data_IF_257980195941
#
_entry.id   IF_257980195941
#
_cell.length_a   1.000
_cell.length_b   1.000
_cell.length_c   1.000
_cell.angle_alpha   90.00
_cell.angle_beta   90.00
_cell.angle_gamma   90.00
#
_symmetry.space_group_name_H-M   'P 1'
#
loop_
_entity.id
_entity.type
_entity.pdbx_description
1 polymer ?
#
# COMPACT_ATOMS: atom_id res chain seq x y z
N UNK A 1 -3.55 4.13 -3.99
CA UNK A 1 -2.92 2.99 -4.60
C UNK A 1 -3.50 2.00 -3.71
N UNK A 2 -3.29 0.35 -4.38
CA UNK A 2 -3.70 -0.75 -3.99
C UNK A 2 -4.41 -0.81 -4.34
N UNK A 3 -5.81 -1.74 -3.75
CA UNK A 3 -7.01 -2.48 -4.48
C UNK A 3 -7.91 -1.34 -4.93
N UNK A 4 -8.43 -1.82 -6.08
CA UNK A 4 -9.00 -0.99 -6.88
C UNK A 4 -10.86 -0.83 -6.29
N UNK A 5 -11.17 0.53 -6.05
CA UNK A 5 -12.14 0.54 -5.45
C UNK A 5 -12.66 0.31 -3.89
N UNK A 6 -11.69 -0.21 -3.73
CA UNK A 6 -11.55 -0.31 -2.40
C UNK A 6 -12.72 0.55 -1.39
N UNK A 7 -11.76 1.98 -1.24
CA UNK A 7 -11.95 3.34 -0.68
C UNK A 7 -13.27 3.30 -0.98
N UNK A 8 -13.66 3.97 -1.98
CA UNK A 8 -15.24 4.04 -2.81
C UNK A 8 -16.17 2.53 -1.79
N UNK A 9 -16.04 1.89 -1.71
CA UNK A 9 -16.41 0.67 -1.25
C UNK A 9 -16.76 1.33 0.04
N UNK A 10 -15.48 1.59 1.26
CA UNK A 10 -15.24 1.75 2.39
C UNK A 10 -15.97 3.30 2.97
N UNK A 11 -16.53 3.89 2.13
CA UNK A 11 -17.28 5.50 2.37
C UNK A 11 -18.14 5.96 3.80
N UNK A 12 -19.10 4.86 3.76
CA UNK A 12 -19.58 5.14 5.19
C UNK A 12 -18.88 5.09 6.47
N UNK A 13 -17.44 4.70 5.96
CA UNK A 13 -16.86 4.47 7.99
C UNK A 13 -15.54 5.49 7.67
N UNK A 14 -15.81 6.44 5.99
CA UNK A 14 -14.69 7.18 6.58
C UNK A 14 -14.98 8.87 7.00
N UNK A 15 -14.61 9.13 8.14
CA UNK A 15 -14.80 9.95 9.24
C UNK A 15 -13.32 10.75 9.20
N UNK A 16 -13.63 12.42 8.52
CA UNK A 16 -12.77 13.14 8.63
C UNK A 16 -12.57 13.81 9.68
N UNK A 17 -11.51 13.94 10.25
CA UNK A 17 -10.93 14.77 11.49
C UNK A 17 -9.96 15.47 11.58
N UNK A 18 -10.05 16.10 12.73
CA UNK A 18 -8.12 17.18 12.39
C UNK A 18 -7.41 16.38 13.30
N UNK A 19 -6.45 17.05 12.72
CA UNK A 19 -4.76 16.68 13.05
C UNK A 19 -4.57 16.63 14.83
N UNK A 20 -5.53 17.62 15.65
CA UNK A 20 -5.29 17.62 16.83
C UNK A 20 -5.69 16.32 17.72
N UNK A 21 -7.14 15.54 16.98
CA UNK A 21 -7.70 14.42 17.64
C UNK A 21 -6.57 13.46 17.61
N UNK A 22 -5.81 13.29 17.16
CA UNK A 22 -4.59 12.43 17.15
C UNK A 22 -3.21 12.83 18.24
N UNK A 23 -3.70 14.10 18.70
CA UNK A 23 -2.50 14.72 19.49
C UNK A 23 -1.59 14.01 20.46
N UNK A 24 -0.42 13.46 20.60
CA UNK A 24 0.21 12.44 21.67
C UNK A 24 0.21 11.12 21.46
N UNK A 25 -0.25 10.69 19.79
CA UNK A 25 0.05 9.29 19.28
C UNK A 25 1.40 9.61 18.58
N UNK A 26 1.34 8.24 18.29
CA UNK A 26 2.61 7.98 17.72
C UNK A 26 1.88 7.15 16.08
N UNK A 27 2.21 8.02 14.77
CA UNK A 27 1.56 7.64 13.81
C UNK A 27 2.78 7.65 12.71
N UNK A 28 2.58 5.73 12.09
CA UNK A 28 3.52 5.56 11.10
C UNK A 28 3.05 6.06 9.88
N UNK A 29 4.32 6.84 9.26
CA UNK A 29 3.88 7.25 7.58
C UNK A 29 4.71 6.58 6.04
N UNK A 30 3.81 6.61 5.48
CA UNK A 30 4.55 6.04 4.00
C UNK A 30 5.31 7.28 3.47
N UNK A 31 6.48 6.89 3.73
CA UNK A 31 7.29 7.59 2.77
C UNK A 31 7.32 7.73 1.26
N UNK A 32 7.12 7.10 0.96
CA UNK A 32 6.63 6.59 -0.86
C UNK A 32 5.86 7.59 -0.87
N UNK A 33 4.52 7.52 -0.42
CA UNK A 33 3.67 8.28 -1.12
C UNK A 33 3.97 10.03 -1.07
N UNK A 34 4.79 10.14 0.17
CA UNK A 34 5.05 11.41 0.13
C UNK A 34 5.93 11.68 -0.39
N UNK A 35 7.22 11.24 -1.02
CA UNK A 35 8.09 11.14 -2.05
C UNK A 35 7.48 11.60 -3.19
N UNK A 36 6.92 10.58 -3.68
CA UNK A 36 6.28 10.28 -5.16
C UNK A 36 5.05 11.95 -5.42
N UNK A 37 4.32 12.17 -3.83
CA UNK A 37 3.77 13.23 -4.25
C UNK A 37 4.61 14.45 -4.60
N UNK A 38 5.25 14.67 -3.54
CA UNK A 38 6.50 15.72 -3.40
C UNK A 38 7.30 15.77 -5.64
N UNK A 39 7.57 14.64 -5.54
CA UNK A 39 8.51 14.31 -6.79
C UNK A 39 7.69 15.35 -8.45
N UNK A 40 6.51 15.20 -7.89
CA UNK A 40 5.50 15.84 -8.86
C UNK A 40 5.85 17.23 -8.85
N UNK A 41 5.80 18.12 -8.20
CA UNK A 41 6.71 19.34 -8.20
C UNK A 41 7.97 20.19 -8.68
N UNK A 42 8.43 18.93 -8.94
CA UNK A 42 9.85 18.64 -9.29
C UNK A 42 10.39 17.75 -10.55
N UNK A 43 8.88 17.02 -11.44
CA UNK A 43 9.02 16.03 -12.23
C UNK A 43 9.82 16.38 -13.64
N UNK A 44 9.97 17.32 -14.07
CA UNK A 44 11.27 18.14 -15.27
C UNK A 44 12.16 17.64 -14.37
N UNK A 45 12.78 18.49 -13.99
CA UNK A 45 14.10 18.34 -13.28
C UNK A 45 14.63 16.77 -13.13
N UNK A 46 13.58 16.40 -12.42
CA UNK A 46 14.00 14.55 -11.99
C UNK A 46 14.30 13.86 -12.91
N UNK A 47 13.45 14.03 -14.18
CA UNK A 47 13.39 13.44 -15.51
C UNK A 47 14.26 13.50 -16.40
N UNK A 48 14.90 14.57 -16.38
CA UNK A 48 15.85 15.45 -17.13
C UNK A 48 17.56 15.39 -16.75
N UNK A 49 17.69 14.82 -14.97
CA UNK A 49 18.73 14.70 -14.46
C UNK A 49 19.17 15.79 -13.56
N UNK A 50 18.15 17.00 -13.65
CA UNK A 50 18.75 18.08 -12.87
C UNK A 50 18.53 18.06 -11.33
N UNK A 51 19.56 18.09 -10.66
CA UNK A 51 19.40 18.14 -9.55
C UNK A 51 18.33 19.22 -8.47
N UNK A 52 17.63 18.48 -7.44
CA UNK A 52 16.49 19.38 -6.87
C UNK A 52 15.89 18.26 -5.44
N UNK A 53 15.69 19.21 -4.44
CA UNK A 53 15.03 18.72 -3.12
C UNK A 53 13.47 19.25 -2.84
N UNK A 54 13.14 19.76 -3.60
CA UNK A 54 11.81 20.17 -3.37
C UNK A 54 10.85 18.66 -3.24
N UNK A 55 11.06 17.55 -3.61
CA UNK A 55 10.26 16.43 -2.97
C UNK A 55 10.94 16.08 -1.41
N UNK A 56 11.89 16.47 -0.93
CA UNK A 56 12.42 16.36 0.16
C UNK A 56 11.62 17.58 0.85
N UNK A 57 11.46 18.77 0.98
CA UNK A 57 10.70 19.76 1.25
C UNK A 57 9.50 19.45 1.40
N UNK A 58 9.36 19.14 0.16
CA UNK A 58 7.75 18.50 0.54
C UNK A 58 7.27 17.66 2.01
N UNK A 59 8.00 16.51 1.43
CA UNK A 59 8.08 15.53 2.83
C UNK A 59 7.79 15.89 4.17
N UNK A 60 9.19 17.04 4.65
CA UNK A 60 9.63 18.00 5.35
C UNK A 60 8.42 18.66 5.99
N UNK A 61 7.79 18.80 5.19
CA UNK A 61 6.79 20.24 5.66
C UNK A 61 5.26 19.12 6.44
N UNK A 62 5.26 17.89 5.52
CA UNK A 62 3.93 16.79 6.20
C UNK A 62 4.95 16.63 7.60
N UNK A 63 5.94 15.97 8.12
CA UNK A 63 6.66 15.78 9.08
C UNK A 63 6.44 16.97 10.25
N UNK A 64 6.62 17.98 9.98
CA UNK A 64 6.86 19.28 10.84
C UNK A 64 5.47 19.40 11.13
N UNK A 65 4.21 19.32 10.03
CA UNK A 65 3.05 19.38 10.52
C UNK A 65 2.42 18.33 11.48
N UNK A 66 2.65 17.25 11.46
CA UNK A 66 2.14 16.46 12.68
C UNK A 66 2.92 16.67 14.01
N UNK A 67 4.05 17.19 13.57
CA UNK A 67 4.79 17.34 14.96
C UNK A 67 3.94 19.09 15.59
N UNK A 68 3.80 19.88 14.94
CA UNK A 68 2.61 20.88 15.41
C UNK A 68 1.65 20.69 15.80
N UNK A 69 1.05 19.73 15.20
CA UNK A 69 -0.28 19.07 16.22
C UNK A 69 0.40 18.29 17.26
N UNK A 70 1.15 17.85 17.82
CA UNK A 70 1.75 17.12 18.84
C UNK A 70 1.97 15.69 18.60
N UNK A 71 1.71 15.25 17.47
CA UNK A 71 1.91 13.60 16.25
C UNK A 71 3.32 13.93 16.56
N UNK A 72 4.11 12.42 16.90
CA UNK A 72 5.38 11.49 16.79
C UNK A 72 4.98 10.92 15.43
N UNK A 73 5.73 11.64 13.88
CA UNK A 73 5.89 10.53 12.98
C UNK A 73 6.76 9.62 13.06
N UNK A 74 6.57 8.55 12.90
CA UNK A 74 7.51 7.24 12.62
C UNK A 74 7.42 6.77 11.17
N UNK A 75 8.43 7.03 10.38
CA UNK A 75 8.87 7.27 8.86
C UNK A 75 9.21 6.31 8.53
N UNK A 76 8.53 4.74 7.64
CA UNK A 76 8.39 3.95 7.23
C UNK A 76 9.02 4.23 5.63
N UNK A 77 10.21 3.24 5.27
CA UNK A 77 10.26 3.18 3.78
C UNK A 77 10.14 2.11 3.32
N UNK A 78 9.84 2.08 1.90
CA UNK A 78 10.29 0.48 1.33
C UNK A 78 11.67 0.19 1.12
N UNK A 79 12.17 -1.25 0.89
CA UNK A 79 13.65 -1.28 1.32
C UNK A 79 13.93 -2.37 -0.21
N UNK A 80 14.12 -3.51 0.08
CA UNK A 80 14.65 -4.52 -1.28
C UNK A 80 13.03 -5.10 -2.35
N UNK A 81 13.33 -5.32 -3.40
CA UNK A 81 12.51 -5.62 -3.93
C UNK A 81 11.51 -7.05 -3.97
N UNK A 82 10.21 -7.00 -3.64
CA UNK A 82 9.63 -8.35 -2.79
C UNK A 82 9.47 -8.98 -4.23
N UNK A 83 9.76 -10.48 -4.20
CA UNK A 83 9.60 -11.31 -5.21
C UNK A 83 8.14 -11.40 -5.96
N UNK A 84 7.16 -11.34 -5.09
CA UNK A 84 5.99 -11.71 -5.44
C UNK A 84 4.95 -10.60 -5.76
N UNK A 85 6.08 -9.09 -5.93
CA UNK A 85 5.54 -7.98 -6.40
C UNK A 85 6.03 -7.87 -8.13
N UNK A 86 7.11 -8.74 -8.75
CA UNK A 86 7.97 -8.49 -9.60
C UNK A 86 7.44 -8.32 -11.14
N UNK A 87 5.83 -8.88 -10.84
CA UNK A 87 5.17 -8.18 -11.69
C UNK A 87 4.90 -7.13 -12.03
N UNK A 88 4.41 -6.81 -11.25
CA UNK A 88 3.59 -5.45 -11.05
C UNK A 88 5.00 -4.38 -11.15
N UNK A 89 6.12 -4.59 -10.60
CA UNK A 89 7.08 -3.62 -10.71
C UNK A 89 7.15 -3.57 -12.07
N UNK A 90 7.64 -4.35 -12.70
CA UNK A 90 7.96 -4.66 -14.40
C UNK A 90 7.18 -3.84 -15.48
N UNK A 91 5.73 -3.91 -15.02
CA UNK A 91 4.43 -2.99 -15.72
C UNK A 91 4.57 -1.56 -15.38
N UNK A 92 5.12 -1.32 -14.06
CA UNK A 92 5.59 -0.20 -13.68
C UNK A 92 6.25 0.62 -14.39
N UNK A 93 7.73 0.27 -14.21
CA UNK A 93 8.76 0.53 -15.03
C UNK A 93 8.51 0.58 -16.44
N UNK A 94 8.03 -0.66 -17.60
CA UNK A 94 7.26 -0.31 -18.79
C UNK A 94 6.85 1.10 -18.92
N UNK A 95 5.45 1.42 -18.20
CA UNK A 95 4.92 2.66 -18.02
C UNK A 95 6.02 3.85 -18.07
N UNK A 96 6.96 3.95 -17.27
CA UNK A 96 7.47 4.69 -16.85
C UNK A 96 8.29 5.36 -18.28
N UNK A 97 8.67 4.28 -18.51
CA UNK A 97 9.90 4.07 -20.08
C UNK A 97 9.11 4.94 -21.22
N UNK A 98 7.81 4.56 -21.13
CA UNK A 98 7.14 4.95 -22.29
C UNK A 98 6.35 6.19 -22.13
N UNK A 99 6.08 6.58 -21.17
CA UNK A 99 5.91 7.81 -20.73
C UNK A 99 6.73 8.85 -20.65
N UNK A 100 8.01 8.57 -20.47
CA UNK A 100 9.41 9.23 -20.33
C UNK A 100 9.56 9.54 -22.27
N UNK A 101 9.53 8.68 -23.08
CA UNK A 101 9.87 8.88 -24.52
C UNK A 101 8.78 9.45 -24.71
N UNK A 102 7.87 9.83 -24.42
CA UNK A 102 6.33 10.25 -25.00
C UNK A 102 6.37 11.95 -24.48
N UNK A 103 7.53 12.15 -22.98
CA UNK A 103 7.56 13.33 -22.39
C UNK A 103 8.79 14.08 -23.42
N UNK A 104 9.91 13.69 -23.90
CA UNK A 104 10.96 13.65 -24.40
C UNK A 104 10.63 14.25 -25.73
N UNK A 105 9.71 13.50 -26.57
CA UNK A 105 9.48 13.76 -27.61
C UNK A 105 8.47 15.20 -27.61
N UNK A 106 7.78 15.32 -27.48
CA UNK A 106 6.93 16.35 -26.68
C UNK A 106 7.82 17.87 -26.59
N UNK A 107 9.16 17.51 -25.15
CA UNK A 107 10.11 18.36 -24.93
C UNK A 107 10.92 19.29 -26.35
N UNK A 108 11.06 18.13 -27.29
CA UNK A 108 12.02 18.34 -28.72
C UNK A 108 11.29 19.20 -29.23
N UNK A 109 9.90 19.07 -29.16
CA UNK A 109 9.09 20.10 -30.11
C UNK A 109 8.44 21.50 -29.36
N UNK A 110 9.09 21.75 -28.27
CA UNK A 110 8.52 22.90 -27.78
C UNK A 110 7.25 23.08 -26.93
N UNK A 111 6.67 21.53 -26.85
CA UNK A 111 5.42 21.36 -25.88
C UNK A 111 5.27 21.15 -24.24
N UNK A 112 6.56 22.29 -23.45
CA UNK A 112 6.62 22.17 -22.37
C UNK A 112 5.77 21.41 -21.59
N UNK A 113 4.51 22.03 -21.40
CA UNK A 113 3.52 21.84 -20.59
C UNK A 113 2.43 20.74 -21.00
N UNK A 114 3.01 20.08 -22.30
CA UNK A 114 2.16 18.81 -22.32
C UNK A 114 3.22 18.11 -21.86
N UNK A 115 4.54 17.81 -22.34
CA UNK A 115 5.89 16.75 -21.80
C UNK A 115 5.93 17.21 -20.24
N UNK A 116 5.28 18.13 -19.24
CA UNK A 116 4.89 17.85 -17.77
C UNK A 116 4.21 16.88 -17.40
N UNK A 117 3.27 16.98 -18.15
CA UNK A 117 2.22 15.90 -17.87
C UNK A 117 2.69 14.30 -17.91
N UNK A 118 3.40 13.99 -19.11
CA UNK A 118 4.30 12.73 -19.22
C UNK A 118 4.92 12.63 -18.10
N UNK A 119 6.06 13.63 -17.74
CA UNK A 119 7.15 13.84 -17.24
C UNK A 119 6.54 13.28 -15.84
N UNK A 120 5.37 13.65 -15.14
CA UNK A 120 5.01 13.67 -13.68
C UNK A 120 4.51 11.85 -13.85
N UNK A 121 4.48 11.48 -15.14
CA UNK A 121 3.91 10.25 -14.92
C UNK A 121 4.88 8.64 -15.16
N UNK A 122 6.41 8.95 -15.56
CA UNK A 122 7.64 8.46 -15.36
C UNK A 122 8.17 9.02 -14.26
N UNK A 123 8.55 9.43 -12.89
CA UNK A 123 9.53 9.85 -12.44
C UNK A 123 9.37 8.53 -11.49
N UNK A 124 10.31 7.97 -10.80
CA UNK A 124 10.32 6.95 -10.31
C UNK A 124 11.27 7.49 -8.60
N UNK A 125 11.06 6.75 -7.88
CA UNK A 125 11.07 7.54 -6.45
C UNK A 125 12.81 6.44 -6.19
N UNK A 126 13.96 7.09 -6.51
CA UNK A 126 14.89 6.36 -6.01
C UNK A 126 15.28 6.08 -4.61
N UNK A 127 16.17 4.99 -4.51
CA UNK A 127 16.78 5.23 -3.14
C UNK A 127 17.56 6.55 -2.49
N UNK A 128 18.33 7.18 -3.36
CA UNK A 128 19.12 8.26 -3.44
C UNK A 128 18.49 9.11 -2.63
N UNK A 129 17.00 9.32 -3.31
CA UNK A 129 15.80 10.54 -3.38
C UNK A 129 15.21 9.85 -1.63
N UNK A 130 15.16 8.59 -1.13
CA UNK A 130 14.53 7.63 0.03
C UNK A 130 15.88 8.63 0.94
N UNK A 131 17.29 8.35 0.46
CA UNK A 131 18.30 8.54 1.71
C UNK A 131 18.63 10.50 1.77
N UNK A 132 17.95 11.12 0.60
CA UNK A 132 17.90 12.32 0.81
C UNK A 132 16.95 12.77 1.82
N UNK A 133 15.46 12.52 2.09
CA UNK A 133 14.46 12.50 3.37
C UNK A 133 15.18 11.85 4.44
N UNK A 134 15.95 10.78 4.19
CA UNK A 134 16.39 10.27 6.49
C UNK A 134 18.03 10.78 6.28
N UNK A 135 18.18 11.48 5.70
CA UNK A 135 19.49 12.75 6.22
C UNK A 135 18.34 13.48 6.70
N UNK A 136 17.82 14.46 6.03
CA UNK A 136 16.75 15.38 7.10
C UNK A 136 15.95 15.22 7.67
N UNK A 137 15.39 13.91 7.89
CA UNK A 137 15.02 12.94 9.16
C UNK A 137 15.57 13.20 10.37
N UNK A 138 16.94 12.63 10.31
CA UNK A 138 18.05 12.55 11.19
C UNK A 138 18.14 13.65 11.96
N UNK A 139 18.40 14.85 11.26
CA UNK A 139 18.60 16.21 11.39
C UNK A 139 17.52 17.09 12.18
N UNK A 140 16.45 16.65 12.23
CA UNK A 140 15.01 17.30 12.87
C UNK A 140 14.60 15.95 14.31
N UNK A 141 15.72 14.76 14.44
CA UNK A 141 15.32 13.69 15.45
C UNK A 141 14.21 13.00 15.11
N UNK A 142 14.01 12.59 13.70
CA UNK A 142 12.32 11.69 13.45
C UNK A 142 12.78 10.16 13.26
N UNK A 143 11.93 9.87 13.89
CA UNK A 143 12.07 8.27 13.82
C UNK A 143 11.48 7.37 12.75
N UNK A 144 12.42 6.76 12.17
CA UNK A 144 11.99 6.57 10.68
C UNK A 144 12.86 4.28 10.78
N UNK A 145 12.50 3.84 9.68
CA UNK A 145 12.73 2.56 9.85
C UNK A 145 12.68 2.39 7.99
N UNK A 146 13.82 1.47 7.69
CA UNK A 146 13.55 0.99 6.29
C UNK A 146 13.06 -0.44 6.43
N UNK A 147 11.75 -0.51 5.76
CA UNK A 147 11.36 -2.11 5.35
C UNK A 147 12.51 -3.03 4.84
N UNK A 148 12.46 -4.42 5.10
CA UNK A 148 13.25 -5.38 4.13
C UNK A 148 12.79 -5.42 3.00
N UNK A 149 11.54 -5.21 2.84
CA UNK A 149 10.42 -5.28 1.60
C UNK A 149 10.00 -4.07 1.50
N UNK A 150 8.22 -4.19 1.87
CA UNK A 150 7.27 -3.39 1.88
C UNK A 150 7.34 -2.36 3.04
N UNK A 151 6.83 -0.99 3.16
CA UNK A 151 6.48 -0.25 3.82
C UNK A 151 5.02 -0.87 4.52
N UNK A 152 4.32 -0.99 3.48
CA UNK A 152 2.76 -1.73 3.58
C UNK A 152 2.99 -2.83 5.03
N UNK A 153 3.49 -3.69 4.84
CA UNK A 153 3.77 -4.88 5.83
C UNK A 153 4.20 -4.24 7.23
N UNK A 154 5.61 -3.82 6.89
CA UNK A 154 6.27 -2.76 8.06
C UNK A 154 5.95 -2.28 9.06
N UNK A 155 4.66 -1.48 8.35
CA UNK A 155 3.83 -0.48 9.22
C UNK A 155 2.52 -1.05 9.54
N UNK A 156 2.30 -2.16 9.32
CA UNK A 156 0.90 -3.15 10.05
C UNK A 156 1.87 -3.83 10.79
N UNK A 157 3.16 -4.39 10.43
CA UNK A 157 3.73 -4.75 11.85
C UNK A 157 4.19 -4.22 12.73
N UNK A 158 4.55 -2.29 12.73
CA UNK A 158 4.55 -1.60 14.26
C UNK A 158 3.31 -1.53 14.46
N UNK A 159 2.06 -1.31 13.74
CA UNK A 159 0.90 -1.00 14.64
C UNK A 159 0.70 -2.04 15.78
N UNK A 160 0.96 -3.21 15.23
CA UNK A 160 0.35 -4.52 15.78
C UNK A 160 1.38 -5.02 16.53
N UNK A 161 2.26 -4.47 17.26
CA UNK A 161 3.09 -4.56 18.30
C UNK A 161 3.42 -3.01 19.21
N UNK A 162 2.33 -2.34 18.86
CA UNK A 162 1.66 -1.46 19.51
C UNK A 162 2.68 0.06 19.62
N UNK A 163 3.49 -0.38 18.70
CA UNK A 163 5.28 0.85 18.70
C UNK A 163 4.15 2.48 18.02
N UNK A 164 2.77 2.15 16.89
CA UNK A 164 2.48 3.15 16.44
C UNK A 164 0.96 3.36 16.61
N UNK A 165 0.51 4.15 16.81
CA UNK A 165 -1.32 3.87 17.14
C UNK A 165 -2.08 4.26 15.86
N UNK A 166 -1.37 4.07 14.76
CA UNK A 166 -1.69 4.20 13.60
C UNK A 166 -1.48 4.74 12.47
N UNK A 167 -1.58 4.38 11.34
CA UNK A 167 -0.99 4.58 10.07
C UNK A 167 -1.30 5.53 8.80
N UNK A 168 -0.61 6.50 8.11
CA UNK A 168 -1.06 7.35 6.99
C UNK A 168 -0.52 7.16 5.87
N UNK A 169 -1.11 6.65 5.24
CA UNK A 169 -1.34 6.47 3.83
C UNK A 169 -1.85 6.44 2.60
N UNK A 170 -1.58 6.57 1.12
CA UNK A 170 -2.86 6.72 0.13
C UNK A 170 -3.21 5.19 -0.22
N UNK A 171 -2.30 3.91 0.13
CA UNK A 171 -2.32 2.81 -0.26
C UNK A 171 -2.84 2.45 0.56
N UNK A 172 -4.28 1.44 0.00
CA UNK A 172 -5.58 0.98 0.78
C UNK A 172 -5.05 -0.76 1.26
N UNK A 173 -4.05 -1.33 0.59
CA UNK A 173 -3.59 -2.54 1.00
C UNK A 173 -3.65 -2.63 2.53
N UNK A 174 -3.02 -1.77 3.05
CA UNK A 174 -2.73 -1.51 5.06
C UNK A 174 -4.35 -1.87 5.98
N UNK A 175 -4.98 -2.09 4.97
CA UNK A 175 -6.76 -2.07 5.64
C UNK A 175 -6.91 -3.64 5.25
N UNK A 176 -6.39 -4.39 3.96
CA UNK A 176 -5.79 -5.72 3.98
C UNK A 176 -5.17 -6.15 4.45
N UNK A 177 -4.36 -6.26 5.50
CA UNK A 177 -2.60 -6.27 5.71
C UNK A 177 -3.52 -6.78 7.57
N UNK A 178 -4.70 -5.43 7.77
CA UNK A 178 -5.22 -6.23 9.00
C UNK A 178 -5.45 -4.98 9.70
N UNK A 179 -4.56 -3.49 9.49
CA UNK A 179 -4.66 -2.70 10.46
C UNK A 179 -5.53 -1.74 11.27
N UNK A 180 -5.84 -1.49 12.34
CA UNK A 180 -6.93 -1.16 13.33
C UNK A 180 -7.20 0.60 12.81
N UNK A 181 -6.18 1.33 12.46
CA UNK A 181 -6.38 2.98 12.11
C UNK A 181 -5.64 3.15 10.77
N UNK A 182 -6.42 3.40 9.75
CA UNK A 182 -5.64 3.50 8.78
C UNK A 182 -6.64 5.01 8.16
N UNK A 183 -5.77 6.06 8.08
CA UNK A 183 -5.17 7.91 7.98
C UNK A 183 -4.89 7.62 6.34
N UNK A 184 -5.95 8.25 5.74
CA UNK A 184 -6.07 8.50 4.34
C UNK A 184 -6.30 10.39 4.09
N UNK A 185 -5.31 10.80 2.84
CA UNK A 185 -6.11 11.70 2.29
C UNK A 185 -5.80 13.25 3.43
N UNK A 186 -4.40 12.96 4.00
CA UNK A 186 -3.91 14.27 4.24
C UNK A 186 -4.00 15.77 3.66
N UNK A 187 -5.17 16.72 4.23
CA UNK A 187 -4.90 18.06 4.02
C UNK A 187 -4.13 19.15 4.37
N UNK A 188 -3.53 19.48 4.15
CA UNK A 188 -2.42 20.24 4.42
C UNK A 188 -2.55 21.52 5.49
N UNK A 189 -3.94 22.34 4.43
CA UNK A 189 -4.32 23.39 4.50
C UNK A 189 -5.40 23.41 5.35
N UNK A 190 -6.56 22.71 5.66
CA UNK A 190 -7.19 22.57 6.43
C UNK A 190 -6.81 21.70 7.89
N UNK A 191 -5.79 21.00 8.01
CA UNK A 191 -4.94 20.26 9.11
C UNK A 191 -6.51 18.94 9.01
N UNK A 192 -6.71 18.58 8.12
CA UNK A 192 -7.63 17.59 8.14
C UNK A 192 -7.31 16.12 7.78
N UNK A 193 -7.71 15.02 7.92
CA UNK A 193 -7.42 13.51 7.79
C UNK A 193 -8.30 12.51 7.98
N UNK A 194 -8.48 11.85 7.09
CA UNK A 194 -9.40 10.63 6.58
C UNK A 194 -9.63 9.41 7.48
N UNK A 195 -10.12 9.42 8.27
CA UNK A 195 -9.72 7.86 9.36
C UNK A 195 -10.68 7.29 8.51
N UNK A 196 -10.36 5.59 8.89
CA UNK A 196 -10.93 4.66 8.79
C UNK A 196 -10.53 3.70 10.03
N UNK A 197 -11.64 3.13 10.93
CA UNK A 197 -11.11 2.53 11.55
C UNK A 197 -11.48 0.37 11.55
N UNK A 198 -10.92 -0.15 11.81
CA UNK A 198 -11.26 -1.48 11.56
C UNK A 198 -12.66 -1.98 12.44
N UNK A 199 -12.76 -1.37 13.35
CA UNK A 199 -13.66 -1.28 14.27
C UNK A 199 -15.52 -0.98 13.58
N UNK A 200 -14.94 -0.39 12.94
CA UNK A 200 -16.03 0.53 11.96
C UNK A 200 -16.90 -0.53 10.65
N UNK A 201 -16.06 -1.58 10.40
CA UNK A 201 -16.10 -2.44 9.15
C UNK A 201 -17.67 -2.92 9.14
N UNK A 202 -17.91 -3.48 10.53
CA UNK A 202 -18.99 -4.46 10.70
C UNK A 202 -20.55 -3.40 10.08
N UNK A 203 -20.48 -1.81 10.35
CA UNK A 203 -21.10 -1.09 10.26
C UNK A 203 -21.29 -0.64 8.64
N UNK A 204 -20.31 -1.50 7.57
CA UNK A 204 -20.79 -1.30 6.34
C UNK A 204 -21.73 -2.21 5.78
N UNK A 205 -22.81 -1.21 5.26
CA UNK A 205 -24.57 -1.75 4.88
C UNK A 205 -24.21 -1.77 3.65
N UNK A 206 -24.96 -2.74 2.71
CA UNK A 206 -25.23 -2.79 1.26
C UNK A 206 -25.83 -1.37 0.86
N UNK A 207 -26.52 -0.61 1.19
CA UNK A 207 -27.38 0.53 0.86
C UNK A 207 -25.85 1.51 0.36
N UNK A 208 -24.65 1.26 0.41
CA UNK A 208 -23.24 2.13 -0.14
C UNK A 208 -22.58 0.82 -0.65
N UNK A 209 -22.43 0.75 -2.16
CA UNK A 209 -21.65 -0.14 -2.93
C UNK A 209 -22.38 -1.19 -3.34
N UNK A 210 -23.31 -1.65 -2.52
CA UNK A 210 -24.02 -2.71 -3.03
C UNK A 210 -23.26 -4.13 -1.78
N UNK A 211 -22.55 -3.98 -1.08
CA UNK A 211 -21.67 -4.90 0.01
C UNK A 211 -22.05 -4.69 1.05
N UNK A 212 -22.06 -5.64 1.89
CA UNK A 212 -22.31 -5.27 3.18
C UNK A 212 -21.36 -5.94 4.30
N UNK A 213 -20.24 -5.79 5.00
CA UNK A 213 -19.50 -6.20 5.61
C UNK A 213 -19.70 -6.97 6.96
N UNK A 214 -20.83 -6.60 7.18
CA UNK A 214 -21.61 -6.79 8.67
C UNK A 214 -21.42 -8.85 8.87
N UNK A 215 -20.53 -8.88 10.09
CA UNK A 215 -20.66 -10.20 10.30
C UNK A 215 -19.42 -10.89 8.91
N UNK A 216 -18.75 -10.07 8.67
CA UNK A 216 -17.52 -10.42 8.07
C UNK A 216 -15.69 -10.26 8.51
N UNK A 217 -15.67 -11.48 8.74
CA UNK A 217 -14.25 -11.66 9.44
C UNK A 217 -12.82 -10.72 8.49
N UNK A 218 -12.19 -10.57 9.09
CA UNK A 218 -10.97 -10.11 8.54
C UNK A 218 -10.25 -10.83 6.83
N UNK A 219 -10.09 -12.28 7.49
CA UNK A 219 -9.64 -13.39 6.39
C UNK A 219 -10.79 -13.79 5.06
N UNK A 220 -12.30 -13.01 5.34
CA UNK A 220 -13.04 -12.99 4.44
C UNK A 220 -12.65 -11.79 3.53
N UNK A 221 -12.29 -10.45 4.24
CA UNK A 221 -12.12 -9.58 3.68
C UNK A 221 -10.83 -9.39 2.88
N UNK A 222 -9.62 -9.65 3.01
CA UNK A 222 -8.76 -10.01 2.57
C UNK A 222 -9.01 -11.17 1.42
N UNK A 223 -9.52 -12.57 1.20
CA UNK A 223 -9.93 -13.35 0.70
C UNK A 223 -10.87 -12.30 -0.45
N UNK A 224 -11.68 -11.28 -0.04
CA UNK A 224 -12.19 -10.41 -1.20
C UNK A 224 -11.32 -9.95 -1.80
N UNK A 225 -10.68 -8.55 -0.66
CA UNK A 225 -9.09 -8.24 -1.89
C UNK A 225 -8.60 -8.78 -3.18
N UNK A 226 -7.98 -9.73 -2.27
CA UNK A 226 -7.32 -10.63 -3.14
C UNK A 226 -7.50 -11.28 -4.76
N UNK A 227 -8.95 -11.99 -4.50
CA UNK A 227 -9.65 -12.55 -5.92
C UNK A 227 -9.95 -10.93 -6.69
N UNK A 228 -10.54 -9.43 -5.93
CA UNK A 228 -10.66 -8.96 -6.76
C UNK A 228 -9.30 -7.70 -7.74
N UNK A 229 -8.34 -8.92 -7.60
CA UNK A 229 -6.97 -7.79 -7.76
C UNK A 229 -6.31 -7.29 -7.03
N UNK A 230 -4.94 -7.55 -6.73
CA UNK A 230 -3.81 -6.99 -5.89
C UNK A 230 -2.84 -7.13 -6.46
N UNK A 231 -1.28 -6.12 -5.64
CA UNK A 231 -0.17 -5.81 -6.74
C UNK A 231 0.11 -7.59 -7.06
N UNK A 232 0.00 -8.44 -6.10
CA UNK A 232 0.63 -9.82 -5.64
C UNK A 232 -0.48 -10.89 -6.96
N UNK A 233 -1.19 -10.60 -7.08
CA UNK A 233 -2.34 -11.42 -7.79
C UNK A 233 -3.22 -10.87 -8.78
N UNK A 234 -3.34 -10.70 -10.32
CA UNK A 234 -4.09 -9.99 -10.87
C UNK A 234 -5.28 -10.58 -10.91
N UNK A 235 -6.73 -10.00 -10.88
CA UNK A 235 -7.96 -10.22 -10.66
C UNK A 235 -8.02 -11.57 -12.06
N UNK A 236 -9.41 -12.67 -11.32
CA UNK A 236 -10.26 -13.06 -12.85
C UNK A 236 -10.95 -12.41 -13.24
N UNK A 237 -10.85 -12.42 -14.84
CA UNK A 237 -11.86 -11.47 -15.51
C UNK A 237 -12.81 -11.45 -15.50
N UNK A 238 -13.55 -10.42 -14.76
CA UNK A 238 -14.89 -9.84 -14.25
C UNK A 238 -15.26 -10.44 -13.41
N UNK A 239 -13.93 -10.41 -11.62
CA UNK A 239 -14.17 -10.45 -10.98
C UNK A 239 -13.51 -9.40 -10.11
N UNK A 240 -14.50 -7.99 -9.77
CA UNK A 240 -13.96 -6.75 -8.74
C UNK A 240 -14.38 -7.18 -7.57
N UNK A 241 -14.26 -6.42 -6.52
CA UNK A 241 -14.86 -6.51 -4.99
C UNK A 241 -16.46 -6.64 -4.88
N UNK A 242 -17.63 -6.27 -5.69
CA UNK A 242 -18.45 -6.97 -5.11
C UNK A 242 -19.06 -8.21 -5.59
N UNK A 243 -18.26 -8.57 -7.37
CA UNK A 243 -18.50 -10.29 -7.19
C UNK A 243 -17.87 -11.08 -6.23
N UNK A 244 -16.21 -10.63 -5.33
CA UNK A 244 -15.91 -11.13 -5.08
C UNK A 244 -16.27 -11.78 -3.83
N UNK A 245 -16.81 -10.71 -3.16
CA UNK A 245 -18.24 -10.49 -2.07
C UNK A 245 -19.42 -11.70 -1.92
N UNK A 246 -20.16 -11.20 -3.52
CA UNK A 246 -20.82 -12.26 -4.03
C UNK A 246 -20.84 -14.11 -3.68
N UNK A 247 -19.40 -14.01 -3.95
CA UNK A 247 -19.00 -15.60 -4.57
C UNK A 247 -18.75 -16.14 -3.27
N UNK A 248 -17.91 -15.39 -2.54
CA UNK A 248 -17.51 -15.61 -0.88
C UNK A 248 -19.29 -16.40 -0.15
N UNK A 249 -19.82 -15.23 -0.37
CA UNK A 249 -20.79 -15.40 0.40
C UNK A 249 -21.74 -16.92 -0.17
N UNK A 250 -21.56 -16.86 -1.34
CA UNK A 250 -22.29 -18.52 -1.96
C UNK A 250 -21.25 -19.66 -1.67
N UNK A 251 -20.04 -19.64 -1.93
CA UNK A 251 -19.49 -20.81 -2.01
C UNK A 251 -18.36 -20.77 -0.39
N UNK A 252 -18.03 -19.94 0.42
CA UNK A 252 -17.46 -19.72 1.84
C UNK A 252 -16.14 -19.77 1.45
N UNK A 253 -15.61 -20.90 0.96
CA UNK A 253 -14.40 -20.90 0.65
C UNK A 253 -13.74 -20.63 -0.77
N UNK A 254 -12.49 -19.97 -0.88
CA UNK A 254 -11.75 -19.81 -2.25
C UNK A 254 -11.49 -21.51 -2.49
N UNK A 255 -11.19 -22.49 -2.55
CA UNK A 255 -11.05 -23.34 -2.86
C UNK A 255 -13.12 -23.96 -3.93
N UNK A 256 -13.84 -23.87 -2.77
CA UNK A 256 -15.34 -24.09 -3.44
C UNK A 256 -15.49 -23.16 -4.61
N UNK A 257 -15.03 -21.76 -4.00
CA UNK A 257 -15.29 -20.91 -5.55
C UNK A 257 -14.70 -20.51 -6.76
N UNK A 258 -13.59 -21.39 -6.45
CA UNK A 258 -12.67 -21.27 -8.24
C UNK A 258 -13.00 -22.84 -8.64
N UNK A 259 -13.56 -23.80 -7.96
CA UNK A 259 -14.32 -24.81 -8.36
C UNK A 259 -15.71 -24.58 -9.23
N UNK A 260 -16.20 -24.63 -8.60
CA UNK A 260 -17.78 -23.99 -9.08
C UNK A 260 -17.48 -23.06 -10.36
N UNK A 261 -16.76 -21.84 -10.14
CA UNK A 261 -16.62 -21.08 -11.15
C UNK A 261 -15.72 -21.61 -12.66
N UNK A 262 -15.03 -23.05 -12.95
CA UNK A 262 -14.21 -23.67 -13.42
C UNK A 262 -15.66 -24.46 -14.27
N UNK A 263 -16.43 -24.78 -13.55
CA UNK A 263 -17.67 -25.59 -13.68
C UNK A 263 -18.55 -25.18 -14.17
N UNK A 264 -18.71 -23.96 -13.95
CA UNK A 264 -19.56 -23.11 -14.74
C UNK A 264 -19.31 -22.73 -15.80
N UNK A 265 -17.97 -22.57 -16.39
CA UNK A 265 -17.85 -22.11 -17.79
C UNK A 265 -17.62 -20.49 -18.29
N UNK A 266 -18.19 -19.73 -17.41
CA UNK A 266 -18.43 -18.33 -17.41
C UNK A 266 -17.63 -17.53 -17.40
N UNK A 267 -16.75 -17.91 -16.56
CA UNK A 267 -15.33 -16.70 -16.43
C UNK A 267 -13.72 -17.87 -16.61
N UNK A 268 -13.14 -17.21 -17.74
CA UNK A 268 -11.90 -17.71 -18.03
C UNK A 268 -11.04 -17.66 -16.56
N UNK A 269 -11.00 -18.73 -15.59
CA UNK A 269 -10.40 -18.91 -14.23
C UNK A 269 -8.40 -19.18 -15.03
N UNK A 270 -7.69 -18.39 -14.78
CA UNK A 270 -6.06 -18.65 -14.92
C UNK A 270 -5.65 -20.26 -14.37
N UNK A 271 -4.96 -21.10 -15.38
CA UNK A 271 -4.25 -22.02 -14.63
C UNK A 271 -3.79 -21.62 -13.78
N UNK A 272 -3.56 -22.50 -12.54
CA UNK A 272 -2.59 -22.05 -11.20
C UNK A 272 -3.09 -20.89 -10.17
N UNK A 273 -4.19 -20.49 -10.46
CA UNK A 273 -4.70 -19.76 -9.93
C UNK A 273 -5.11 -19.31 -8.58
N UNK A 274 -5.28 -20.49 -7.73
CA UNK A 274 -5.33 -20.90 -6.47
C UNK A 274 -4.22 -21.23 -5.87
N UNK A 275 -3.33 -21.48 -6.10
CA UNK A 275 -2.09 -22.19 -5.64
C UNK A 275 -1.63 -20.19 -5.68
N UNK A 276 -1.40 -19.79 -7.12
CA UNK A 276 -0.95 -18.29 -6.61
C UNK A 276 -1.87 -17.35 -6.15
N UNK A 277 -3.14 -17.69 -5.87
CA UNK A 277 -4.18 -16.97 -4.20
C UNK A 277 -3.10 -17.47 -3.08
N UNK A 278 -2.74 -18.75 -2.95
CA UNK A 278 -2.62 -19.36 -1.74
C UNK A 278 -1.60 -18.53 -1.44
N UNK A 279 -0.64 -18.50 -2.53
CA UNK A 279 1.31 -17.59 -2.25
C UNK A 279 0.69 -15.47 -2.08
N UNK A 280 -0.37 -15.13 -3.04
CA UNK A 280 -0.95 -13.83 -2.30
C UNK A 280 -1.45 -13.72 -0.86
N UNK A 281 -2.15 -14.13 -0.76
CA UNK A 281 -2.08 -14.46 1.22
C UNK A 281 -1.39 -14.62 2.09
N UNK A 282 -0.33 -15.47 1.66
CA UNK A 282 0.90 -15.46 2.50
C UNK A 282 1.79 -14.58 2.57
N UNK A 283 1.93 -13.69 1.61
CA UNK A 283 2.31 -12.13 1.34
C UNK A 283 1.57 -11.19 2.50
N UNK A 284 0.03 -11.31 2.53
CA UNK A 284 -0.26 -10.30 3.42
C UNK A 284 -0.38 -10.76 4.72
N UNK A 285 -0.30 -11.65 5.17
CA UNK A 285 -0.20 -12.65 6.39
C UNK A 285 1.29 -12.75 6.90
N UNK A 286 2.07 -12.77 5.98
CA UNK A 286 3.57 -13.66 6.59
C UNK A 286 4.85 -12.70 6.23
N UNK A 287 4.62 -11.86 5.10
CA UNK A 287 5.53 -10.67 4.72
C UNK A 287 6.73 -10.27 5.41
N UNK A 288 8.07 -10.08 4.81
CA UNK A 288 8.97 -10.89 6.14
C UNK A 288 9.30 -8.84 6.46
N UNK A 289 9.42 -8.40 7.91
CA UNK A 289 10.01 -7.55 7.73
C UNK A 289 10.38 -6.70 9.12
N UNK A 290 11.17 -5.98 9.87
CA UNK A 290 12.25 -5.52 10.30
C UNK A 290 11.39 -5.78 11.88
N UNK A 291 11.91 -6.44 13.31
CA UNK A 291 11.72 -6.01 14.46
C UNK A 291 12.62 -4.72 15.04
N UNK A 292 12.04 -3.75 15.33
CA UNK A 292 13.07 -2.47 15.95
C UNK A 292 13.54 -3.16 17.34
N UNK A 293 12.52 -3.47 18.18
CA UNK A 293 12.66 -4.04 19.31
C UNK A 293 13.82 -5.12 19.78
N UNK A 294 14.00 -5.91 18.41
CA UNK A 294 14.44 -7.06 18.89
C UNK A 294 15.61 -7.12 18.08
N UNK A 295 15.55 -5.92 16.97
CA UNK A 295 16.55 -6.08 15.85
C UNK A 295 17.15 -6.99 15.03
N UNK A 296 15.80 -7.47 14.76
CA UNK A 296 16.15 -9.08 13.66
C UNK A 296 14.89 -8.54 12.58
N UNK A 297 15.05 -9.49 11.69
CA UNK A 297 14.08 -9.67 10.52
C UNK A 297 13.16 -11.04 11.42
N UNK A 298 11.85 -10.47 11.13
CA UNK A 298 10.82 -11.45 11.76
C UNK A 298 9.27 -11.69 10.50
N UNK A 299 8.50 -12.34 10.74
CA UNK A 299 7.29 -12.37 9.79
C UNK A 299 6.67 -11.01 10.36
N UNK A 300 5.77 -10.80 9.58
CA UNK A 300 4.37 -9.69 9.88
C UNK A 300 3.59 -10.84 10.69
N UNK A 301 3.09 -11.99 10.97
CA UNK A 301 2.51 -12.92 11.60
C UNK A 301 3.15 -13.64 11.82
N UNK A 302 3.21 -14.74 12.45
CA UNK A 302 3.78 -16.01 13.06
C UNK A 302 3.50 -16.82 12.12
N UNK A 303 4.36 -17.73 11.68
CA UNK A 303 3.96 -18.80 10.56
C UNK A 303 3.37 -19.97 11.40
N UNK A 304 2.43 -20.91 11.51
CA UNK A 304 1.92 -21.70 12.79
C UNK A 304 3.49 -22.92 13.02
N UNK A 305 3.33 -23.28 13.34
CA UNK A 305 5.09 -24.46 13.48
C UNK A 305 4.69 -25.70 12.77
N UNK A 306 3.30 -25.76 12.77
CA UNK A 306 2.96 -26.89 11.41
C UNK A 306 3.18 -26.72 10.13
N UNK A 307 2.86 -25.32 9.43
CA UNK A 307 3.32 -25.04 8.16
C UNK A 307 4.90 -24.64 8.20
N UNK A 308 5.18 -26.32 7.14
CA UNK A 308 6.70 -25.83 6.77
C UNK A 308 6.70 -24.97 5.54
N UNK A 309 7.63 -23.77 5.56
CA UNK A 309 7.64 -23.13 4.05
C UNK A 309 8.51 -23.78 3.41
N UNK A 310 8.40 -24.32 2.19
CA UNK A 310 9.11 -24.54 0.94
C UNK A 310 9.88 -22.91 0.51
N UNK A 311 10.76 -23.41 -0.16
CA UNK A 311 12.18 -22.35 -0.41
C UNK A 311 11.41 -21.60 -1.08
N UNK A 312 10.40 -21.75 -2.01
CA UNK A 312 9.98 -20.79 -3.30
C UNK A 312 8.48 -19.71 -2.33
N UNK A 313 7.91 -20.41 -1.68
CA UNK A 313 6.95 -19.61 -0.71
C UNK A 313 7.89 -18.76 0.46
N UNK A 314 9.13 -19.15 1.03
CA UNK A 314 9.58 -18.51 1.89
C UNK A 314 10.45 -17.14 0.81
N UNK A 315 10.77 -17.30 -0.39
CA UNK A 315 11.15 -16.48 -1.54
C UNK A 315 10.67 -15.48 -1.49
N UNK A 316 8.92 -16.12 -1.76
CA UNK A 316 7.92 -15.12 -1.72
C UNK A 316 6.95 -13.97 -0.95
N UNK A 317 7.97 -14.36 0.22
CA UNK A 317 7.17 -13.71 1.04
C UNK A 317 8.40 -12.82 1.49
N UNK A 318 9.58 -13.09 1.42
CA UNK A 318 11.03 -12.16 1.86
C UNK A 318 11.65 -13.15 2.76
N UNK A 319 12.77 -13.22 1.97
CA UNK A 319 13.73 -14.30 2.73
C UNK A 319 14.54 -13.56 3.93
N UNK A 320 15.20 -14.49 4.69
CA UNK A 320 15.90 -13.75 5.82
C UNK A 320 17.46 -13.88 5.31
N UNK A 321 17.91 -12.69 4.48
CA UNK A 321 18.98 -12.57 4.38
C UNK A 321 19.84 -11.47 4.70
#
# INVERSE_FOLDING_TARGET
>A
MGISGLLPLLKSIQVNKHLSDFAGQTLAVDAYVWLHRGSYACATELATGKTTTKYVDYAMRHVRLLRHHKIQPYVVFDGGPLPAKKGTESERRQRREENLAKANALAAHGKHNQAREFYTKCVDVTPQMAYQLIKALRAEGIQYVVAPYEADAQMAYLERIGLVDGIITEDSDLLVFGCRKVLFKLDSVSSTITSISREDFGSVTAAEGGVSLLGWTDAQFRTMAILSGCDYLPSIPGVGLKTAWSLLKKYRTVDQLIRALRLEGKKPVPKGYLEAFHLAEMVFLHQRVYCPLDEKFVCLTEIPAQDVLDVETEAYIGRCE
#
